data_IF_774948208467
#
_entry.id   IF_774948208467
#
_cell.length_a   1.000
_cell.length_b   1.000
_cell.length_c   1.000
_cell.angle_alpha   90.00
_cell.angle_beta   90.00
_cell.angle_gamma   90.00
#
_symmetry.space_group_name_H-M   'P 1'
#
loop_
_entity.id
_entity.type
_entity.pdbx_description
1 polymer ?
#
# COMPACT_ATOMS: atom_id res chain seq x y z
N UNK A 1 17.25 13.75 17.86
CA UNK A 1 15.46 12.99 16.84
C UNK A 1 14.83 11.46 17.67
N UNK A 2 13.89 11.48 17.89
CA UNK A 2 13.34 10.21 18.30
C UNK A 2 12.94 9.25 16.92
N UNK A 3 13.59 8.35 16.71
CA UNK A 3 12.50 7.33 15.68
C UNK A 3 12.26 6.15 15.90
N UNK A 4 10.99 5.93 14.84
CA UNK A 4 10.41 4.22 15.15
C UNK A 4 10.76 3.70 13.95
N UNK A 5 11.24 2.15 14.05
CA UNK A 5 11.13 1.65 12.88
C UNK A 5 10.45 0.06 12.80
N UNK A 6 9.48 0.44 11.82
CA UNK A 6 8.89 -0.85 11.52
C UNK A 6 9.22 -2.15 11.13
N UNK A 7 9.33 -3.21 11.48
CA UNK A 7 9.70 -4.53 11.30
C UNK A 7 9.23 -5.18 9.84
N UNK A 8 9.70 -6.12 8.81
CA UNK A 8 9.20 -6.55 7.81
C UNK A 8 8.40 -7.67 8.00
N UNK A 9 6.82 -7.30 7.89
CA UNK A 9 5.85 -8.12 8.06
C UNK A 9 5.19 -9.37 6.89
N UNK A 10 6.13 -9.46 6.32
CA UNK A 10 5.71 -10.39 5.31
C UNK A 10 7.13 -11.85 5.67
N UNK A 11 5.80 -12.06 6.62
CA UNK A 11 6.23 -13.67 6.89
C UNK A 11 5.06 -14.62 7.59
N UNK A 12 5.10 -15.63 7.38
CA UNK A 12 4.09 -16.59 7.05
C UNK A 12 4.02 -17.47 9.02
N UNK A 13 5.58 -17.10 9.32
CA UNK A 13 5.91 -17.74 10.61
C UNK A 13 5.57 -16.40 11.59
N UNK A 14 4.30 -16.60 12.33
CA UNK A 14 4.46 -15.45 13.38
C UNK A 14 5.40 -15.51 14.21
N UNK A 15 5.99 -16.50 14.84
CA UNK A 15 7.41 -16.44 15.32
C UNK A 15 8.37 -15.28 14.99
N UNK A 16 8.43 -15.02 13.58
CA UNK A 16 9.31 -13.88 13.24
C UNK A 16 8.93 -12.72 13.42
N UNK A 17 7.70 -12.75 13.15
CA UNK A 17 6.87 -11.33 13.38
C UNK A 17 7.03 -10.99 14.95
N UNK A 18 7.15 -11.74 15.99
CA UNK A 18 7.33 -11.51 16.95
C UNK A 18 8.40 -11.09 17.53
N UNK A 19 9.32 -11.70 16.98
CA UNK A 19 10.32 -11.21 17.63
C UNK A 19 11.50 -10.07 17.06
N UNK A 20 10.89 -9.81 15.78
CA UNK A 20 10.93 -8.13 15.63
C UNK A 20 9.82 -7.26 16.61
N UNK A 21 9.28 -7.25 17.06
CA UNK A 21 8.19 -6.69 17.94
C UNK A 21 9.09 -6.41 19.52
N UNK A 22 9.57 -7.88 19.60
CA UNK A 22 10.61 -8.20 21.02
C UNK A 22 11.73 -7.17 20.64
N UNK A 23 12.04 -7.58 19.80
CA UNK A 23 13.52 -6.49 19.33
C UNK A 23 13.32 -4.43 19.19
N UNK A 24 11.69 -4.46 19.02
CA UNK A 24 12.09 -2.55 19.67
C UNK A 24 11.65 -2.05 18.21
N UNK A 25 10.74 -3.06 17.59
CA UNK A 25 10.40 -2.58 16.12
C UNK A 25 8.90 -2.43 16.58
N UNK A 26 8.35 -0.97 15.43
CA UNK A 26 7.20 -0.25 16.49
C UNK A 26 5.81 -0.75 15.77
N UNK A 27 6.12 -1.43 14.80
CA UNK A 27 4.94 -2.23 13.93
C UNK A 27 5.31 -2.74 13.03
N UNK A 28 4.53 -3.13 11.84
CA UNK A 28 4.62 -4.18 10.61
C UNK A 28 3.97 -3.45 9.46
N UNK A 29 5.67 -3.76 8.73
CA UNK A 29 5.37 -3.58 7.08
C UNK A 29 4.68 -4.62 6.21
N UNK A 30 4.10 -4.53 5.55
CA UNK A 30 3.58 -5.71 4.60
C UNK A 30 4.03 -4.98 3.13
N UNK A 31 4.64 -5.62 1.77
CA UNK A 31 5.02 -5.03 0.33
C UNK A 31 4.75 -6.03 -0.39
N UNK A 32 4.43 -5.87 -1.32
CA UNK A 32 4.49 -6.71 -2.30
C UNK A 32 5.54 -7.05 -3.35
N UNK A 33 7.24 -6.79 -2.86
CA UNK A 33 8.11 -7.43 -3.51
C UNK A 33 8.50 -8.20 -2.17
N UNK A 34 8.30 -8.24 -1.38
CA UNK A 34 8.13 -9.36 -0.43
C UNK A 34 7.11 -10.65 -0.44
N UNK A 35 6.54 -10.35 -0.93
CA UNK A 35 5.44 -11.74 -1.26
C UNK A 35 4.24 -11.61 -0.34
N UNK A 36 3.83 -10.75 -0.69
CA UNK A 36 2.27 -10.64 0.29
C UNK A 36 1.31 -11.33 -0.32
N UNK A 37 0.72 -12.36 0.61
CA UNK A 37 -0.20 -13.11 0.01
C UNK A 37 -1.57 -13.56 0.92
N UNK A 38 -2.40 -13.55 1.26
CA UNK A 38 -3.69 -13.39 1.85
C UNK A 38 -3.54 -13.84 3.26
N UNK A 39 -2.50 -14.86 3.84
CA UNK A 39 -1.79 -15.94 4.63
C UNK A 39 -0.80 -14.79 5.18
N UNK A 40 -0.19 -14.54 4.59
CA UNK A 40 0.56 -13.62 4.65
C UNK A 40 -0.23 -11.89 5.67
N UNK A 41 -0.91 -11.84 5.07
CA UNK A 41 -1.47 -10.44 5.99
C UNK A 41 -2.53 -10.82 6.81
N UNK A 42 -2.86 -11.84 7.14
CA UNK A 42 -3.64 -13.04 8.15
C UNK A 42 -2.74 -12.94 9.44
N UNK A 43 -1.49 -13.45 9.37
CA UNK A 43 -0.33 -13.94 9.98
C UNK A 43 0.17 -12.52 10.61
N UNK A 44 0.27 -11.69 9.93
CA UNK A 44 1.11 -10.35 10.23
C UNK A 44 -0.05 -9.51 11.09
N UNK A 45 -1.19 -9.78 11.00
CA UNK A 45 -2.14 -8.54 11.42
C UNK A 45 -2.88 -9.54 12.90
N UNK A 46 -2.67 -11.12 12.75
CA UNK A 46 -2.51 -11.75 14.15
C UNK A 46 -1.88 -11.26 14.97
N UNK A 47 -0.51 -11.04 14.61
CA UNK A 47 0.52 -10.72 15.47
C UNK A 47 0.44 -9.01 16.62
N UNK A 48 -0.05 -8.68 14.87
CA UNK A 48 -0.43 -6.91 15.27
C UNK A 48 -1.50 -6.85 16.33
N UNK A 49 -2.46 -7.78 16.50
CA UNK A 49 -3.61 -7.74 17.24
C UNK A 49 -3.29 -8.40 18.57
N UNK A 50 -2.71 -9.30 19.03
CA UNK A 50 -1.95 -9.82 19.74
C UNK A 50 -1.11 -9.17 20.90
N UNK A 51 -0.35 -8.26 20.25
CA UNK A 51 0.79 -7.03 20.55
C UNK A 51 0.38 -5.86 20.69
N UNK A 52 -0.79 -5.80 19.90
CA UNK A 52 -1.20 -4.29 19.96
C UNK A 52 -0.34 -3.07 19.17
N UNK A 53 0.12 -3.45 18.25
CA UNK A 53 0.76 -3.07 17.21
C UNK A 53 0.38 -2.59 15.90
N UNK A 54 0.85 -1.46 15.43
CA UNK A 54 0.45 -0.94 13.78
C UNK A 54 1.07 -1.73 12.74
N UNK A 55 -0.13 -2.48 11.80
CA UNK A 55 0.02 -2.95 10.73
C UNK A 55 0.35 -1.82 9.60
N UNK A 56 1.02 -1.35 8.34
CA UNK A 56 1.08 -1.16 7.66
C UNK A 56 0.98 -1.43 6.18
N UNK A 57 0.31 -1.45 5.12
CA UNK A 57 0.46 -2.28 3.80
C UNK A 57 0.71 -1.42 2.58
N UNK A 58 1.40 -1.97 1.89
CA UNK A 58 1.47 -1.38 0.03
C UNK A 58 0.33 -1.91 -0.26
N UNK A 59 -0.72 -1.04 -0.88
CA UNK A 59 -1.88 -1.50 -1.63
C UNK A 59 -2.15 -2.45 -2.71
N UNK A 60 -1.28 -2.41 -3.34
CA UNK A 60 -1.58 -2.96 -4.50
C UNK A 60 -0.64 -4.58 -4.26
N UNK A 61 -0.46 -4.96 -3.71
CA UNK A 61 0.27 -6.07 -3.07
C UNK A 61 0.02 -7.48 -3.99
N UNK A 62 -1.96 -7.51 -3.97
CA UNK A 62 -2.53 -8.75 -4.40
C UNK A 62 -2.61 -8.56 -6.14
N UNK A 63 -2.16 -7.66 -6.67
CA UNK A 63 -2.58 -6.96 -7.74
C UNK A 63 -2.12 -8.14 -8.92
N UNK A 64 -0.79 -9.22 -8.81
CA UNK A 64 -0.41 -10.35 -9.43
C UNK A 64 -1.73 -11.75 -9.05
N UNK A 65 -1.74 -12.28 -7.94
CA UNK A 65 -1.99 -12.80 -7.66
C UNK A 65 -3.65 -12.96 -7.03
N UNK A 66 -4.17 -11.97 -7.33
CA UNK A 66 -5.60 -11.70 -6.54
C UNK A 66 -6.43 -10.54 -7.05
N UNK A 67 -8.02 -10.34 -6.61
CA UNK A 67 -8.40 -9.46 -6.29
C UNK A 67 -8.30 -8.31 -5.12
N UNK A 68 -8.80 -7.18 -5.27
CA UNK A 68 -8.96 -6.44 -4.02
C UNK A 68 -9.79 -7.16 -2.59
N UNK A 69 -10.88 -7.74 -3.33
CA UNK A 69 -11.84 -8.43 -2.02
C UNK A 69 -11.24 -9.50 -1.24
N UNK A 70 -10.03 -9.93 -2.14
CA UNK A 70 -9.16 -10.67 -1.33
C UNK A 70 -8.10 -10.20 -0.57
N UNK A 71 -7.89 -9.14 -0.71
CA UNK A 71 -7.08 -8.23 0.29
C UNK A 71 -7.76 -8.08 1.34
N UNK A 72 -9.19 -7.28 0.89
CA UNK A 72 -10.23 -7.06 2.23
C UNK A 72 -10.38 -8.25 3.02
N UNK A 73 -10.86 -9.22 2.15
CA UNK A 73 -11.16 -10.69 3.32
C UNK A 73 -9.60 -11.01 4.08
N UNK A 74 -9.07 -11.02 3.69
CA UNK A 74 -7.68 -11.30 4.76
C UNK A 74 -7.26 -9.82 5.35
N UNK A 75 -7.66 -8.47 5.78
CA UNK A 75 -8.08 -8.39 6.30
C UNK A 75 -9.17 -8.07 7.42
N UNK A 76 -10.12 -8.77 7.19
CA UNK A 76 -11.11 -9.07 7.86
C UNK A 76 -11.44 -8.29 9.26
N UNK A 77 -11.77 -6.95 8.97
CA UNK A 77 -11.90 -5.77 9.34
C UNK A 77 -11.19 -5.78 11.02
N UNK A 78 -9.84 -6.07 10.62
CA UNK A 78 -9.15 -5.64 11.42
C UNK A 78 -8.18 -4.65 11.48
N UNK A 79 -7.67 -3.37 12.47
CA UNK A 79 -6.89 -2.24 12.12
C UNK A 79 -5.96 -2.42 11.23
N UNK A 80 -5.92 -1.32 10.14
CA UNK A 80 -4.86 -1.92 9.30
C UNK A 80 -4.34 -0.12 8.61
N UNK A 81 -3.05 0.17 8.21
CA UNK A 81 -3.22 1.85 7.70
C UNK A 81 -2.66 1.06 6.29
N UNK A 82 -3.22 1.71 5.09
CA UNK A 82 -3.41 1.65 3.93
C UNK A 82 -2.75 2.47 3.01
N UNK A 83 -1.55 2.17 2.09
CA UNK A 83 -0.82 3.35 2.14
C UNK A 83 -1.03 3.37 0.53
N UNK A 84 -1.23 4.42 -0.29
CA UNK A 84 -1.87 4.86 -2.11
C UNK A 84 -2.69 4.01 -2.37
N UNK A 85 -4.12 4.23 -1.01
CA UNK A 85 -5.03 3.69 -1.48
C UNK A 85 -5.54 4.15 -2.91
N UNK A 86 -5.57 4.95 -3.32
CA UNK A 86 -6.09 5.54 -4.66
C UNK A 86 -5.71 5.02 -5.85
N UNK A 87 -5.07 4.02 -5.41
CA UNK A 87 -3.84 3.28 -6.97
C UNK A 87 -2.75 3.90 -7.24
N UNK A 88 -1.89 4.48 -7.10
CA UNK A 88 -0.89 5.23 -7.54
C UNK A 88 -0.04 4.49 -7.42
N UNK A 89 0.28 3.40 -6.65
CA UNK A 89 1.28 2.08 -6.71
C UNK A 89 1.26 1.22 -7.59
N UNK A 90 0.09 1.91 -8.41
CA UNK A 90 -0.30 0.57 -9.63
C UNK A 90 -1.38 -0.46 -9.49
N UNK A 91 -1.46 -0.77 -8.52
CA UNK A 91 -1.77 -2.19 -7.97
C UNK A 91 -3.22 -2.55 -8.28
N UNK A 92 -4.23 -2.86 -7.47
CA UNK A 92 -5.80 -3.22 -7.93
C UNK A 92 -6.30 -1.62 -8.39
N UNK A 93 -5.82 -0.81 -9.19
CA UNK A 93 -6.28 0.30 -9.63
C UNK A 93 -7.28 0.03 -10.90
N UNK A 94 -8.60 0.42 -10.59
CA UNK A 94 -9.04 1.53 -9.50
C UNK A 94 -9.82 1.07 -8.52
N UNK A 95 -9.94 -0.27 -8.67
CA UNK A 95 -10.89 -1.07 -7.51
C UNK A 95 -10.21 -0.86 -5.67
N UNK A 96 -8.93 -0.62 -6.14
CA UNK A 96 -8.10 -0.64 -4.78
C UNK A 96 -8.78 0.43 -3.65
N UNK A 97 -9.62 1.62 -4.01
CA UNK A 97 -10.13 2.57 -3.83
C UNK A 97 -11.85 2.22 -2.52
N UNK A 98 -11.71 0.65 -2.89
CA UNK A 98 -12.97 0.47 -2.18
C UNK A 98 -13.27 0.14 -0.98
N UNK A 99 -11.57 -0.31 -0.29
CA UNK A 99 -10.81 -0.48 0.84
C UNK A 99 -10.67 0.60 1.83
N UNK A 100 -11.13 2.00 1.39
CA UNK A 100 -11.51 3.05 1.84
C UNK A 100 -13.44 2.86 2.57
N UNK A 101 -14.05 2.00 2.46
CA UNK A 101 -15.18 1.90 2.59
C UNK A 101 -15.17 0.72 4.19
N UNK A 102 -13.88 0.31 3.98
CA UNK A 102 -13.84 -0.80 5.21
C UNK A 102 -13.64 0.33 6.81
N UNK A 103 -14.47 -0.34 7.41
CA UNK A 103 -14.21 0.21 9.01
C UNK A 103 -12.59 -0.42 9.89
N UNK A 104 -12.17 0.36 10.61
CA UNK A 104 -10.70 0.13 10.66
C UNK A 104 -9.43 0.18 9.71
N UNK A 105 -10.19 0.65 8.46
CA UNK A 105 -8.38 0.86 7.51
C UNK A 105 -8.58 2.20 7.87
N UNK A 106 -7.19 2.38 7.86
CA UNK A 106 -6.73 4.08 7.56
C UNK A 106 -5.93 4.18 6.12
N UNK A 107 -6.78 4.94 4.98
CA UNK A 107 -6.41 5.01 4.30
C UNK A 107 -5.76 6.45 4.21
N UNK A 108 -4.25 6.28 3.01
CA UNK A 108 -3.58 7.59 3.15
C UNK A 108 -2.94 7.41 1.43
N UNK A 109 -2.63 8.45 1.12
CA UNK A 109 -2.32 8.61 -0.45
C UNK A 109 -0.71 8.59 -0.45
N UNK A 110 -0.22 8.84 -1.53
CA UNK A 110 1.31 8.19 -1.82
C UNK A 110 2.14 9.91 -1.61
N UNK A 111 3.30 10.09 -1.18
CA UNK A 111 4.27 11.21 -1.03
C UNK A 111 4.34 12.00 -2.22
N UNK A 112 4.36 11.35 -3.34
CA UNK A 112 5.00 11.71 -4.46
C UNK A 112 3.67 12.71 -5.45
N UNK A 113 2.43 12.29 -4.64
CA UNK A 113 1.39 12.82 -5.51
C UNK A 113 0.89 14.46 -4.84
N UNK A 114 1.95 14.36 -3.78
CA UNK A 114 1.23 15.32 -2.58
C UNK A 114 2.23 16.72 -3.12
N UNK A 115 1.90 17.70 -2.66
CA UNK A 115 0.11 18.32 -2.44
C UNK A 115 -0.57 18.76 -3.99
N UNK A 116 0.17 17.72 -5.35
CA UNK A 116 -0.67 18.35 -6.28
C UNK A 116 -0.96 17.34 -6.79
N UNK A 117 -2.60 17.00 -6.46
CA UNK A 117 -3.30 15.82 -6.46
C UNK A 117 -4.03 15.87 -8.08
N UNK A 118 -3.66 17.05 -8.87
CA UNK A 118 -4.00 16.76 -10.56
C UNK A 118 -2.77 16.56 -11.68
N UNK A 119 -2.35 15.84 -10.83
CA UNK A 119 -1.62 15.16 -11.96
C UNK A 119 -2.11 14.57 -13.48
N UNK A 120 -0.90 15.08 -14.49
CA UNK A 120 -1.01 14.79 -16.00
C UNK A 120 -0.78 13.00 -15.51
N UNK A 121 -1.03 12.28 -16.74
CA UNK A 121 -0.68 11.05 -16.88
C UNK A 121 1.13 10.85 -17.00
N UNK A 122 1.30 11.75 -17.53
CA UNK A 122 2.68 11.84 -18.13
C UNK A 122 3.74 11.94 -16.56
N UNK A 123 2.73 13.09 -15.94
CA UNK A 123 3.99 13.44 -14.66
C UNK A 123 3.89 12.47 -13.65
N UNK A 124 2.48 11.17 -13.28
CA UNK A 124 2.43 10.14 -12.44
C UNK A 124 3.61 8.64 -13.28
N UNK A 125 3.49 8.88 -14.55
CA UNK A 125 4.39 8.11 -14.97
C UNK A 125 6.33 8.01 -14.53
N UNK A 126 6.43 9.69 -14.49
CA UNK A 126 7.73 10.15 -14.78
C UNK A 126 7.93 9.59 -13.20
N UNK A 127 6.78 10.11 -11.84
CA UNK A 127 6.98 10.10 -11.10
C UNK A 127 6.92 8.15 -10.49
N UNK A 128 6.72 7.94 -11.27
CA UNK A 128 6.37 6.23 -10.95
C UNK A 128 8.26 5.75 -11.39
N UNK A 129 8.26 6.00 -12.61
CA UNK A 129 10.02 5.60 -12.80
C UNK A 129 11.41 6.04 -12.08
N UNK A 130 11.05 7.29 -11.49
CA UNK A 130 11.50 7.45 -10.14
C UNK A 130 11.23 7.25 -9.43
N UNK A 131 10.62 7.05 -8.40
CA UNK A 131 10.08 6.26 -7.06
C UNK A 131 10.95 4.21 -7.30
N UNK A 132 11.06 3.77 -8.63
CA UNK A 132 10.91 2.49 -8.62
C UNK A 132 12.43 2.23 -9.48
N UNK A 133 13.51 3.34 -9.82
CA UNK A 133 14.43 3.40 -10.06
C UNK A 133 14.85 3.24 -11.73
N UNK A 134 14.02 3.45 -12.27
CA UNK A 134 13.87 2.88 -13.87
C UNK A 134 14.11 3.77 -14.85
N UNK A 135 14.89 3.30 -15.76
CA UNK A 135 15.55 3.89 -16.94
C UNK A 135 14.40 4.32 -18.06
N UNK A 136 14.56 5.79 -18.34
CA UNK A 136 13.48 6.01 -19.56
C UNK A 136 13.88 5.68 -20.90
N UNK A 137 15.11 5.35 -20.90
CA UNK A 137 15.96 4.87 -22.42
C UNK A 137 15.50 3.64 -22.23
N UNK A 138 15.20 2.32 -21.71
CA UNK A 138 14.78 1.03 -21.37
C UNK A 138 13.56 0.87 -21.67
N UNK A 139 13.24 0.20 -23.00
CA UNK A 139 11.90 0.00 -23.03
C UNK A 139 11.22 -0.71 -22.04
N UNK A 140 11.58 -1.89 -21.92
CA UNK A 140 10.89 -2.75 -20.81
C UNK A 140 10.54 -2.09 -19.30
N UNK A 141 11.38 -0.79 -19.06
CA UNK A 141 10.91 -0.04 -17.49
C UNK A 141 9.85 0.88 -18.41
N UNK A 142 9.52 1.76 -19.24
CA UNK A 142 8.74 2.55 -19.75
C UNK A 142 7.38 1.47 -19.90
N UNK A 143 7.36 0.45 -20.30
CA UNK A 143 6.13 -0.79 -20.61
C UNK A 143 5.81 -1.15 -19.28
N UNK A 144 6.88 -1.58 -17.94
CA UNK A 144 6.72 -1.43 -16.24
C UNK A 144 5.54 -0.18 -15.81
N UNK A 145 6.57 0.87 -16.46
CA UNK A 145 5.47 2.25 -15.53
C UNK A 145 4.01 2.13 -16.63
N UNK A 146 4.02 2.14 -18.00
CA UNK A 146 2.88 2.14 -18.25
C UNK A 146 1.38 1.15 -18.08
N UNK A 147 2.25 -0.16 -17.62
CA UNK A 147 1.11 -1.11 -17.04
C UNK A 147 0.73 -0.32 -16.01
N UNK A 148 1.28 -0.02 -14.85
CA UNK A 148 1.00 0.52 -13.55
C UNK A 148 0.50 1.82 -13.26
N UNK A 149 0.39 3.06 -14.53
CA UNK A 149 -0.43 3.80 -14.23
C UNK A 149 -1.89 3.61 -15.49
N UNK A 150 -2.99 4.29 -15.12
CA UNK A 150 -4.13 4.10 -15.93
C UNK A 150 -4.99 5.49 -15.07
N UNK A 151 -5.26 6.04 -16.24
CA UNK A 151 -6.60 6.91 -15.88
C UNK A 151 -7.50 6.68 -15.01
N UNK A 152 -7.88 6.16 -14.98
CA UNK A 152 -8.56 5.84 -13.51
C UNK A 152 -8.22 5.77 -11.96
N UNK A 153 -7.07 5.40 -11.88
CA UNK A 153 -6.05 5.81 -10.98
C UNK A 153 -6.05 6.95 -10.57
N UNK A 154 -5.70 8.07 -11.22
CA UNK A 154 -5.18 9.56 -11.36
C UNK A 154 -6.97 10.11 -10.73
N UNK A 155 -8.27 9.61 -11.68
CA UNK A 155 -9.33 9.99 -11.33
C UNK A 155 -9.83 9.18 -9.79
N UNK A 156 -8.96 8.27 -9.41
CA UNK A 156 -9.48 8.26 -8.00
C UNK A 156 -8.36 8.77 -6.96
N UNK A 157 -7.39 8.57 -7.42
CA UNK A 157 -6.61 10.38 -6.09
C UNK A 157 -7.17 11.39 -6.00
N UNK A 158 -7.77 12.23 -7.18
CA UNK A 158 -8.48 13.08 -7.02
C UNK A 158 -9.24 13.70 -6.58
N UNK A 159 -10.27 12.12 -5.78
CA UNK A 159 -11.56 12.16 -5.28
C UNK A 159 -10.91 11.72 -3.87
N UNK A 160 -10.06 11.43 -3.45
CA UNK A 160 -9.25 10.73 -2.43
C UNK A 160 -8.82 12.10 -1.53
N UNK A 161 -8.24 12.86 -2.44
CA UNK A 161 -7.53 14.16 -2.24
C UNK A 161 -8.77 15.13 -1.53
N UNK A 162 -9.64 15.36 -2.50
CA UNK A 162 -10.64 16.33 -2.00
C UNK A 162 -11.59 15.61 -0.64
N UNK A 163 -11.78 14.50 -0.51
CA UNK A 163 -12.01 13.64 0.07
C UNK A 163 -11.10 14.12 1.69
N UNK A 164 -10.00 13.69 1.70
CA UNK A 164 -9.11 14.27 2.44
C UNK A 164 -9.18 15.60 3.07
N UNK A 165 -9.56 16.97 2.74
CA UNK A 165 -9.80 18.19 2.63
C UNK A 165 -10.46 18.29 2.98
N UNK A 166 -11.83 17.76 2.95
CA UNK A 166 -12.92 17.66 3.89
C UNK A 166 -13.27 17.55 5.09
N UNK A 167 -11.77 16.43 5.69
CA UNK A 167 -12.08 16.24 7.17
C UNK A 167 -11.17 16.68 8.31
N UNK A 168 -10.29 18.07 7.26
CA UNK A 168 -9.15 18.39 7.91
C UNK A 168 -9.90 19.67 8.54
#
# INVERSE_FOLDING_TARGET
MNLGFFGKGNSSNERNLIEQIEAGACGLKLHEDWGTTPSTINSCLNVADDLDVQVCIHTDTLNEAGFVEDTINAIAGRTIHTFHTEGAGGGHAPDIIKICGENNVLPSSTNPTRPYTRNTLEEHLDMLMVCHHLDSKIPEDIAFAESRIRRETIAAEDILHDLSLIHI
#
